data_IF_228462716585
#
_entry.id   IF_228462716585
#
_cell.length_a   1.000
_cell.length_b   1.000
_cell.length_c   1.000
_cell.angle_alpha   90.00
_cell.angle_beta   90.00
_cell.angle_gamma   90.00
#
_symmetry.space_group_name_H-M   'P 1'
#
loop_
_entity.id
_entity.type
_entity.pdbx_description
1 polymer ?
#
# COMPACT_ATOMS: atom_id res chain seq x y z
N UNK A 1 -11.49 -1.27 10.00
CA UNK A 1 -12.09 -0.54 9.25
C UNK A 1 -13.84 -1.14 9.02
N UNK A 2 -14.74 -0.33 8.84
CA UNK A 2 -16.27 -0.63 9.31
C UNK A 2 -16.40 -1.74 9.19
N UNK A 3 -16.08 -2.24 10.87
CA UNK A 3 -16.10 -3.31 12.20
C UNK A 3 -15.31 -4.57 11.07
N UNK A 4 -14.25 -4.65 10.06
CA UNK A 4 -13.39 -5.69 9.41
C UNK A 4 -11.95 -5.27 10.60
N UNK A 5 -11.31 -5.89 10.62
CA UNK A 5 -9.71 -6.28 10.85
C UNK A 5 -8.87 -6.92 9.34
N UNK A 6 -7.74 -6.11 9.92
CA UNK A 6 -6.35 -6.52 8.87
C UNK A 6 -6.04 -6.90 9.51
N UNK A 7 -4.95 -8.22 9.06
CA UNK A 7 -4.05 -8.59 9.92
C UNK A 7 -2.65 -8.02 9.65
N UNK A 8 -2.29 -7.70 8.35
CA UNK A 8 -1.54 -7.57 7.62
C UNK A 8 -1.16 -6.15 7.13
N UNK A 9 -1.34 -6.14 5.76
CA UNK A 9 -1.35 -4.41 5.15
C UNK A 9 -2.83 -4.05 4.94
N UNK A 10 -3.05 -3.15 4.45
CA UNK A 10 -4.23 -2.22 4.32
C UNK A 10 -3.55 -1.32 3.11
N UNK A 11 -4.08 -1.66 1.73
CA UNK A 11 -3.48 -0.77 0.87
C UNK A 11 -4.44 0.09 0.13
N UNK A 12 -4.42 1.40 -0.18
CA UNK A 12 -4.68 2.11 -0.73
C UNK A 12 -4.35 3.56 -1.71
N UNK A 13 -4.88 4.01 -3.07
CA UNK A 13 -4.69 5.00 -4.03
C UNK A 13 -4.11 3.72 -5.28
N UNK A 14 -4.56 2.47 -4.97
CA UNK A 14 -5.08 1.63 -6.41
C UNK A 14 -5.89 1.70 -6.63
N UNK A 15 -5.60 2.28 -7.76
CA UNK A 15 -6.94 2.32 -8.95
C UNK A 15 -7.64 1.03 -9.17
N UNK A 16 -8.60 0.36 -9.41
CA UNK A 16 -9.28 -1.15 -9.72
C UNK A 16 -7.96 -0.97 -10.88
N UNK A 17 -8.23 -0.29 -11.84
CA UNK A 17 -7.45 -0.37 -13.19
C UNK A 17 -6.04 -1.15 -13.19
N UNK A 18 -5.17 -0.73 -11.98
CA UNK A 18 -3.93 -1.53 -11.62
C UNK A 18 -4.26 -2.89 -11.19
N UNK A 19 -5.31 -3.67 -10.23
CA UNK A 19 -5.24 -4.52 -9.87
C UNK A 19 -5.30 -5.46 -11.35
N UNK A 20 -6.65 -5.25 -12.26
CA UNK A 20 -6.77 -5.36 -13.28
C UNK A 20 -5.59 -5.87 -14.13
N UNK A 21 -4.89 -4.83 -14.48
CA UNK A 21 -3.56 -4.61 -15.34
C UNK A 21 -2.52 -6.18 -14.67
N UNK A 22 -2.23 -6.14 -13.19
CA UNK A 22 -1.42 -6.93 -12.09
C UNK A 22 -1.72 -8.35 -12.80
N UNK A 23 -3.74 -8.77 -13.08
CA UNK A 23 -3.89 -10.02 -12.83
C UNK A 23 -3.60 -10.13 -14.46
N UNK A 24 -3.61 -9.33 -15.54
CA UNK A 24 -2.94 -9.93 -17.00
C UNK A 24 -2.09 -10.26 -17.03
N UNK A 25 -1.08 -10.01 -16.15
CA UNK A 25 0.74 -10.06 -16.56
C UNK A 25 1.20 -11.43 -16.61
N UNK A 26 1.31 -12.12 -18.11
CA UNK A 26 1.86 -13.21 -18.56
C UNK A 26 2.95 -13.64 -17.91
N UNK A 27 4.11 -12.49 -17.20
CA UNK A 27 4.93 -12.60 -17.08
C UNK A 27 5.93 -11.18 -16.29
N UNK A 28 6.75 -11.06 -14.93
CA UNK A 28 7.21 -12.68 -14.43
C UNK A 28 6.58 -13.80 -13.76
N UNK A 29 7.03 -14.97 -13.62
CA UNK A 29 6.16 -15.94 -12.81
C UNK A 29 6.99 -15.81 -11.45
N UNK A 30 6.09 -16.39 -10.33
CA UNK A 30 6.94 -16.66 -9.09
C UNK A 30 6.46 -15.29 -8.14
N UNK A 31 6.72 -15.34 -6.97
CA UNK A 31 6.71 -14.02 -5.49
C UNK A 31 6.52 -12.77 -6.41
N UNK A 32 7.42 -12.61 -6.84
CA UNK A 32 8.26 -10.93 -7.73
C UNK A 32 6.93 -10.79 -8.52
N UNK A 33 6.33 -11.19 -9.09
CA UNK A 33 5.33 -11.05 -9.59
C UNK A 33 4.29 -9.85 -9.05
N UNK A 34 4.00 -9.92 -7.97
CA UNK A 34 3.29 -9.03 -7.15
C UNK A 34 3.92 -7.28 -7.09
N UNK A 35 4.64 -7.58 -6.62
CA UNK A 35 5.87 -6.73 -6.83
C UNK A 35 6.23 -6.30 -7.92
N UNK A 36 6.62 -6.80 -8.72
CA UNK A 36 6.52 -5.61 -10.10
C UNK A 36 5.72 -5.09 -10.21
N UNK A 37 4.91 -6.17 -10.45
CA UNK A 37 3.00 -5.09 -11.39
C UNK A 37 2.57 -4.06 -9.87
N UNK A 38 2.89 -4.44 -8.81
CA UNK A 38 2.72 -3.04 -8.10
C UNK A 38 3.89 -1.89 -8.03
N UNK A 39 4.73 -2.44 -8.49
CA UNK A 39 5.77 -0.99 -8.76
C UNK A 39 5.40 -0.34 -9.70
N UNK A 40 5.05 -1.22 -11.19
CA UNK A 40 4.77 -0.82 -12.21
C UNK A 40 3.54 0.29 -12.64
N UNK A 41 2.54 -0.15 -11.75
CA UNK A 41 1.64 0.57 -11.60
C UNK A 41 1.59 1.87 -10.68
N UNK A 42 2.50 1.97 -10.34
CA UNK A 42 2.58 2.84 -9.32
C UNK A 42 2.99 4.22 -9.99
N UNK A 43 3.84 3.74 -11.58
CA UNK A 43 4.24 4.83 -12.34
C UNK A 43 2.98 5.77 -12.89
N UNK A 44 2.16 4.67 -12.92
CA UNK A 44 0.71 5.03 -13.41
C UNK A 44 -0.31 5.61 -12.71
N UNK A 45 0.31 5.89 -11.43
CA UNK A 45 -0.68 6.39 -10.27
C UNK A 45 -0.76 8.26 -10.90
N UNK A 46 -2.00 8.77 -10.85
CA UNK A 46 -2.27 10.21 -10.17
C UNK A 46 -2.24 10.33 -8.70
N UNK A 47 -1.37 11.48 -8.32
CA UNK A 47 -1.64 11.53 -7.20
C UNK A 47 -2.61 12.46 -6.76
N UNK A 48 -3.84 11.93 -5.47
CA UNK A 48 -4.18 13.26 -5.05
C UNK A 48 -4.29 13.55 -3.46
N UNK A 49 -4.75 15.06 -3.60
CA UNK A 49 -4.59 15.39 -2.26
C UNK A 49 -5.54 14.66 -1.47
N UNK A 50 -5.44 14.38 -0.42
CA UNK A 50 -5.79 13.54 0.92
C UNK A 50 -5.48 14.12 2.33
N UNK A 51 -7.06 14.24 2.88
CA UNK A 51 -7.13 15.15 4.30
C UNK A 51 -7.20 13.68 4.69
N UNK A 52 -6.36 13.77 6.18
CA UNK A 52 -6.82 12.66 7.02
C UNK A 52 -5.83 12.70 8.81
N UNK A 53 -6.38 12.22 9.37
CA UNK A 53 -6.22 12.59 10.74
C UNK A 53 -5.34 11.28 11.38
N UNK A 54 -4.11 11.54 12.30
CA UNK A 54 -3.75 10.48 12.95
C UNK A 54 -3.37 10.40 14.31
N UNK A 55 -3.80 10.06 15.62
CA UNK A 55 -4.21 10.93 16.60
C UNK A 55 -4.28 11.89 17.23
N UNK A 56 -5.54 12.52 17.20
CA UNK A 56 -5.80 13.85 16.65
C UNK A 56 -4.85 14.95 15.77
N UNK A 57 -3.78 14.45 15.14
CA UNK A 57 -3.29 15.45 14.43
C UNK A 57 -3.73 15.30 13.11
N UNK A 58 -3.82 16.47 12.28
CA UNK A 58 -4.42 16.85 11.03
C UNK A 58 -3.20 16.82 10.10
N UNK A 59 -3.07 16.30 8.72
CA UNK A 59 -2.83 15.79 7.59
C UNK A 59 -3.15 16.41 6.47
N UNK A 60 -2.88 16.88 5.77
CA UNK A 60 -3.07 17.54 4.23
C UNK A 60 -1.78 16.60 3.19
N UNK A 61 -1.60 16.00 2.65
CA UNK A 61 -0.97 14.98 2.09
C UNK A 61 -1.15 15.23 -0.18
N UNK A 62 -0.12 15.36 -0.71
CA UNK A 62 -0.43 14.68 -2.07
C UNK A 62 -0.18 13.04 -2.32
N UNK A 63 -0.68 12.13 -2.65
CA UNK A 63 -0.25 10.90 -2.34
C UNK A 63 -1.21 10.67 -3.40
N UNK A 64 0.00 9.54 -4.20
CA UNK A 64 -0.56 8.60 -5.22
C UNK A 64 -0.61 7.31 -4.47
N UNK A 65 0.17 6.94 -3.46
CA UNK A 65 -0.37 5.42 -2.73
C UNK A 65 -0.03 5.64 -1.63
N UNK A 66 -0.64 4.83 -0.75
CA UNK A 66 -0.66 5.03 1.20
C UNK A 66 -1.20 3.41 1.21
N UNK A 67 -0.87 3.41 2.47
CA UNK A 67 -0.65 1.82 3.08
C UNK A 67 -0.57 1.92 4.91
N UNK A 68 -1.65 1.33 5.24
CA UNK A 68 -1.73 0.72 6.76
C UNK A 68 -1.00 -0.47 6.96
N UNK A 69 -0.06 -0.43 7.80
CA UNK A 69 0.67 -2.28 7.81
C UNK A 69 0.68 -2.02 9.28
N UNK A 70 0.60 -3.28 10.10
CA UNK A 70 0.89 -4.35 11.02
C UNK A 70 2.13 -5.12 11.01
N UNK A 71 2.56 -5.43 10.06
CA UNK A 71 3.63 -6.55 9.18
C UNK A 71 4.04 -5.75 8.18
N UNK A 72 5.74 -6.07 7.95
CA UNK A 72 6.88 -5.08 7.26
C UNK A 72 6.35 -5.59 5.89
N UNK A 73 6.24 -6.87 5.32
CA UNK A 73 5.87 -7.40 3.68
C UNK A 73 4.66 -7.11 3.55
N UNK A 74 4.59 -7.47 2.49
CA UNK A 74 3.19 -7.08 1.40
C UNK A 74 3.48 -7.79 0.09
N UNK A 75 2.80 -8.32 -0.75
CA UNK A 75 2.29 -8.77 -1.65
C UNK A 75 3.73 -10.04 -2.55
N UNK A 76 4.18 -10.75 -1.84
CA UNK A 76 5.43 -11.84 -2.45
C UNK A 76 7.06 -11.26 -1.83
N UNK A 77 6.65 -10.34 -0.66
CA UNK A 77 7.77 -10.19 -0.02
C UNK A 77 8.35 -8.87 -0.30
N UNK A 78 7.61 -7.84 -0.46
CA UNK A 78 7.74 -6.58 -0.45
C UNK A 78 7.82 -5.93 0.72
N UNK A 79 8.81 -5.07 1.07
CA UNK A 79 8.73 -4.29 2.19
C UNK A 79 8.09 -3.17 1.94
N UNK A 80 6.99 -3.10 2.41
CA UNK A 80 5.97 -1.85 2.28
C UNK A 80 6.49 -0.85 3.19
N UNK A 81 6.58 -1.77 4.74
CA UNK A 81 6.62 -1.05 5.65
C UNK A 81 7.98 -1.72 6.31
N UNK A 82 9.16 -1.42 5.92
CA UNK A 82 10.33 -1.95 6.84
C UNK A 82 10.13 -2.10 8.09
N UNK A 83 9.54 -1.28 9.21
CA UNK A 83 9.69 -0.70 9.96
C UNK A 83 8.22 -1.50 11.02
N UNK A 84 7.53 -2.12 10.36
CA UNK A 84 6.46 -2.16 10.98
C UNK A 84 6.44 -3.75 11.88
N UNK A 85 6.33 -4.13 12.96
CA UNK A 85 6.36 -4.94 13.92
C UNK A 85 4.98 -5.21 14.16
N UNK A 86 4.35 -6.70 14.15
CA UNK A 86 3.23 -6.79 14.70
C UNK A 86 2.66 -6.91 16.23
N UNK A 87 3.87 -6.89 16.58
CA UNK A 87 3.69 -6.83 18.35
C UNK A 87 4.03 -5.91 19.37
N UNK A 88 4.48 -4.50 18.18
CA UNK A 88 4.38 -2.99 19.25
C UNK A 88 3.10 -2.25 19.74
N UNK A 89 2.23 -2.62 18.94
CA UNK A 89 1.01 -2.34 19.36
C UNK A 89 0.52 -1.00 18.41
N UNK A 90 1.46 -0.50 17.73
CA UNK A 90 1.21 0.33 16.33
C UNK A 90 0.85 0.08 15.05
N UNK A 91 0.61 0.77 14.02
CA UNK A 91 0.23 0.66 12.81
C UNK A 91 1.38 1.25 12.33
N UNK A 92 2.14 0.83 10.96
CA UNK A 92 2.37 1.77 10.30
C UNK A 92 2.13 2.41 9.31
N UNK A 93 1.83 3.83 9.09
CA UNK A 93 1.38 4.55 7.28
C UNK A 93 2.71 4.71 6.48
N UNK A 94 2.74 4.45 5.70
CA UNK A 94 3.40 4.23 4.33
C UNK A 94 2.67 5.07 3.31
N UNK A 95 3.51 6.55 3.29
CA UNK A 95 3.12 7.40 2.41
C UNK A 95 3.57 7.53 0.83
N UNK A 96 3.58 7.64 -0.24
CA UNK A 96 4.39 7.62 -1.83
C UNK A 96 3.85 8.67 -2.76
N UNK A 97 4.83 9.99 -2.49
CA UNK A 97 4.14 10.52 -3.46
C UNK A 97 5.08 10.48 -5.01
N UNK A 98 4.40 10.91 -5.85
CA UNK A 98 5.28 11.44 -7.36
C UNK A 98 6.37 12.72 -7.08
#
# INVERSE_FOLDING_TARGET
MNDRWVASVMTFGFSSDVNVRAERMRWPTGPSRYTVSTLTSLRSLSSQTVNFSIDDTFFEREVSLWNIANTSDFGGGMKIAPSANPFDGIANLTLVSK
#
